data_IF_986249345347
#
_entry.id   IF_986249345347
#
_cell.length_a   1.000
_cell.length_b   1.000
_cell.length_c   1.000
_cell.angle_alpha   90.00
_cell.angle_beta   90.00
_cell.angle_gamma   90.00
#
_symmetry.space_group_name_H-M   'P 1'
#
loop_
_entity.id
_entity.type
_entity.pdbx_description
1 polymer ?
#
# COMPACT_ATOMS: atom_id res chain seq x y z
N UNK A 1 124.24 -56.40 -82.34
CA UNK A 1 123.52 -56.98 -83.18
C UNK A 1 122.13 -56.98 -83.40
N UNK A 2 121.34 -55.80 -83.24
CA UNK A 2 121.13 -55.30 -84.56
C UNK A 2 120.54 -56.48 -85.83
N UNK A 3 119.49 -56.09 -86.16
CA UNK A 3 119.46 -57.09 -87.71
C UNK A 3 118.36 -58.35 -86.81
N UNK A 4 117.10 -58.10 -87.17
CA UNK A 4 115.95 -58.92 -87.50
C UNK A 4 114.48 -58.63 -86.95
N UNK A 5 114.31 -57.18 -86.46
CA UNK A 5 113.81 -56.46 -87.52
C UNK A 5 113.33 -56.94 -88.68
N UNK A 6 112.29 -56.57 -89.30
CA UNK A 6 111.48 -57.43 -90.62
C UNK A 6 111.67 -58.66 -90.80
N UNK A 7 110.30 -59.70 -90.53
CA UNK A 7 109.67 -59.69 -91.94
C UNK A 7 108.35 -60.62 -91.59
N UNK A 8 107.90 -60.30 -90.36
CA UNK A 8 106.15 -61.21 -89.93
C UNK A 8 105.55 -59.95 -89.19
N UNK A 9 105.23 -58.95 -89.45
CA UNK A 9 104.08 -58.03 -89.32
C UNK A 9 104.05 -58.23 -90.81
N UNK A 10 102.76 -58.28 -90.87
CA UNK A 10 101.95 -57.76 -91.91
C UNK A 10 100.67 -58.41 -92.40
N UNK A 11 100.07 -60.16 -92.13
CA UNK A 11 98.65 -60.39 -92.66
C UNK A 11 98.08 -61.01 -91.12
N UNK A 12 97.53 -60.57 -90.78
CA UNK A 12 96.10 -60.02 -90.68
C UNK A 12 95.51 -59.63 -90.30
N UNK A 13 95.93 -58.06 -89.61
CA UNK A 13 95.12 -57.20 -89.10
C UNK A 13 93.86 -56.44 -90.61
N UNK A 14 93.00 -56.79 -90.25
CA UNK A 14 91.73 -56.72 -90.49
C UNK A 14 90.37 -56.70 -89.27
N UNK A 15 90.36 -55.21 -88.78
CA UNK A 15 89.17 -54.90 -88.21
C UNK A 15 87.53 -55.67 -87.97
N UNK A 16 87.10 -55.61 -86.81
CA UNK A 16 86.16 -54.36 -86.78
C UNK A 16 86.20 -53.90 -85.42
N UNK A 17 86.64 -52.55 -85.15
CA UNK A 17 86.24 -51.97 -83.33
C UNK A 17 85.82 -50.92 -83.72
N UNK A 18 84.60 -50.65 -84.42
CA UNK A 18 83.66 -49.50 -84.78
C UNK A 18 82.30 -49.92 -84.53
N UNK A 19 81.97 -51.43 -84.19
CA UNK A 19 80.61 -51.20 -83.46
C UNK A 19 80.58 -51.57 -81.48
N UNK A 20 81.39 -52.15 -81.23
CA UNK A 20 81.62 -52.30 -80.20
C UNK A 20 81.68 -50.70 -79.46
N UNK A 21 82.14 -49.68 -79.50
CA UNK A 21 82.02 -48.75 -78.78
C UNK A 21 80.67 -47.45 -79.32
N UNK A 22 80.12 -48.02 -80.05
CA UNK A 22 78.86 -47.47 -80.81
C UNK A 22 77.77 -48.17 -79.57
N UNK A 23 78.15 -49.71 -79.83
CA UNK A 23 76.70 -50.18 -79.07
C UNK A 23 77.33 -50.12 -77.29
N UNK A 24 78.17 -50.17 -76.99
CA UNK A 24 78.64 -49.31 -75.40
C UNK A 24 77.49 -48.05 -74.65
N UNK A 25 78.21 -47.06 -76.63
CA UNK A 25 77.52 -45.97 -75.93
C UNK A 25 75.92 -45.84 -75.98
N UNK A 26 75.65 -46.48 -77.04
CA UNK A 26 73.98 -46.56 -77.05
C UNK A 26 73.03 -47.18 -76.06
N UNK A 27 74.07 -48.10 -75.41
CA UNK A 27 73.61 -49.06 -73.91
C UNK A 27 73.31 -48.16 -72.61
N UNK A 28 74.99 -47.02 -72.65
CA UNK A 28 74.52 -46.32 -71.96
C UNK A 28 74.16 -45.02 -71.84
N UNK A 29 73.73 -44.79 -72.99
CA UNK A 29 72.68 -43.49 -73.23
C UNK A 29 71.06 -44.08 -73.07
N UNK A 30 71.07 -45.15 -73.71
CA UNK A 30 69.59 -46.05 -73.01
C UNK A 30 69.35 -46.32 -71.52
N UNK A 31 70.06 -46.41 -70.98
CA UNK A 31 70.25 -46.87 -69.28
C UNK A 31 70.07 -44.99 -68.69
N UNK A 32 70.74 -44.13 -69.44
CA UNK A 32 70.64 -42.42 -68.65
C UNK A 32 68.92 -42.30 -69.44
N UNK A 33 68.78 -43.05 -70.10
CA UNK A 33 67.19 -42.18 -70.20
C UNK A 33 66.26 -42.91 -69.61
N UNK A 34 67.17 -43.69 -68.97
CA UNK A 34 65.68 -44.80 -68.56
C UNK A 34 66.08 -44.48 -66.97
N UNK A 35 67.18 -43.81 -66.66
CA UNK A 35 67.38 -42.89 -64.99
C UNK A 35 66.84 -42.03 -65.08
N UNK A 36 66.89 -41.03 -66.05
CA UNK A 36 66.32 -40.11 -66.14
C UNK A 36 64.69 -40.08 -66.30
N UNK A 37 63.95 -41.29 -67.26
CA UNK A 37 62.88 -41.40 -67.38
C UNK A 37 61.98 -41.63 -65.65
N UNK A 38 62.96 -42.49 -65.04
CA UNK A 38 62.85 -42.75 -63.36
C UNK A 38 62.49 -41.59 -62.36
N UNK A 39 63.76 -40.95 -62.91
CA UNK A 39 64.03 -39.46 -61.79
C UNK A 39 63.00 -38.76 -62.29
N UNK A 40 62.26 -38.16 -64.12
CA UNK A 40 61.61 -37.55 -64.35
C UNK A 40 59.65 -38.10 -63.69
N UNK A 41 59.56 -39.23 -63.31
CA UNK A 41 58.68 -40.12 -62.72
C UNK A 41 58.45 -39.79 -61.43
N UNK A 42 59.72 -40.01 -61.05
CA UNK A 42 59.82 -39.72 -59.27
C UNK A 42 59.91 -37.91 -58.94
N UNK A 43 60.16 -37.37 -59.66
CA UNK A 43 59.69 -36.21 -60.06
C UNK A 43 58.57 -35.23 -59.85
N UNK A 44 57.41 -36.61 -60.83
CA UNK A 44 56.19 -35.92 -61.15
C UNK A 44 55.46 -36.45 -59.81
N UNK A 45 56.23 -37.36 -59.04
CA UNK A 45 55.21 -38.19 -58.13
C UNK A 45 55.80 -37.26 -56.54
N UNK A 46 56.85 -36.77 -56.59
CA UNK A 46 57.50 -35.65 -55.41
C UNK A 46 56.55 -34.28 -55.16
N UNK A 47 55.73 -34.31 -54.40
CA UNK A 47 55.18 -33.00 -54.20
C UNK A 47 56.51 -32.20 -53.91
N UNK A 48 56.48 -31.19 -54.24
CA UNK A 48 57.45 -30.49 -54.34
C UNK A 48 57.47 -29.90 -52.61
N UNK A 49 58.50 -29.87 -51.74
CA UNK A 49 58.23 -29.69 -50.17
C UNK A 49 57.21 -28.43 -50.47
N UNK A 50 57.38 -27.04 -51.14
CA UNK A 50 56.59 -26.09 -51.31
C UNK A 50 55.02 -26.94 -50.78
N UNK A 51 54.41 -27.43 -51.90
CA UNK A 51 53.11 -27.71 -52.06
C UNK A 51 52.89 -28.96 -50.87
N UNK A 52 53.61 -29.23 -50.48
CA UNK A 52 53.63 -30.25 -49.20
C UNK A 52 53.18 -29.33 -47.96
N UNK A 53 53.98 -27.83 -47.64
CA UNK A 53 53.70 -27.14 -47.05
C UNK A 53 52.67 -26.60 -47.02
N UNK A 54 52.12 -25.86 -48.12
CA UNK A 54 50.64 -25.52 -48.60
C UNK A 54 49.54 -26.41 -48.02
N UNK A 55 49.87 -28.02 -48.42
CA UNK A 55 48.51 -28.70 -48.24
C UNK A 55 48.61 -28.53 -46.53
N UNK A 56 50.01 -28.71 -45.68
CA UNK A 56 50.17 -28.51 -44.23
C UNK A 56 49.01 -27.19 -43.26
N UNK A 57 49.85 -26.19 -44.26
CA UNK A 57 48.70 -25.04 -44.04
C UNK A 57 47.94 -24.97 -44.34
N UNK A 58 47.33 -25.39 -45.24
CA UNK A 58 45.62 -25.66 -45.62
C UNK A 58 44.91 -26.64 -44.46
N UNK A 59 45.51 -27.71 -44.03
CA UNK A 59 45.09 -28.60 -43.22
C UNK A 59 45.09 -27.63 -41.86
N UNK A 60 45.97 -27.35 -41.17
CA UNK A 60 45.81 -26.25 -39.92
C UNK A 60 45.13 -25.27 -40.11
N UNK A 61 44.92 -24.05 -41.31
CA UNK A 61 43.72 -23.01 -41.04
C UNK A 61 42.53 -23.84 -41.12
N UNK A 62 42.25 -25.16 -41.91
CA UNK A 62 41.09 -25.78 -41.45
C UNK A 62 40.87 -26.41 -40.16
N UNK A 63 41.29 -27.08 -39.62
CA UNK A 63 41.51 -27.02 -37.78
C UNK A 63 41.36 -26.17 -37.09
N UNK A 64 41.53 -24.80 -37.29
CA UNK A 64 41.69 -23.89 -36.55
C UNK A 64 40.42 -22.47 -37.14
N UNK A 65 39.43 -22.82 -38.21
CA UNK A 65 38.08 -22.61 -38.51
C UNK A 65 37.08 -23.52 -37.37
N UNK A 66 37.41 -24.99 -37.76
CA UNK A 66 36.74 -25.85 -36.88
C UNK A 66 37.04 -25.44 -35.54
N UNK A 67 37.75 -25.41 -35.37
CA UNK A 67 37.92 -25.46 -33.88
C UNK A 67 37.04 -23.81 -32.89
N UNK A 68 37.27 -22.49 -34.36
CA UNK A 68 36.46 -21.67 -34.09
C UNK A 68 35.37 -21.65 -34.11
N UNK A 69 34.51 -22.61 -35.40
CA UNK A 69 33.41 -22.88 -35.18
C UNK A 69 32.68 -23.57 -33.89
N UNK A 70 33.66 -24.70 -33.21
CA UNK A 70 33.39 -25.06 -31.95
C UNK A 70 33.37 -24.33 -30.30
N UNK A 71 34.02 -23.40 -30.75
CA UNK A 71 34.06 -22.40 -29.58
C UNK A 71 32.91 -21.15 -29.70
N UNK A 72 32.54 -21.08 -30.99
CA UNK A 72 31.19 -19.79 -30.96
C UNK A 72 29.84 -21.00 -30.71
N UNK A 73 29.96 -22.34 -30.58
CA UNK A 73 28.70 -23.14 -30.19
C UNK A 73 28.85 -23.43 -29.01
N UNK A 74 29.97 -23.57 -28.13
CA UNK A 74 30.55 -23.88 -27.41
C UNK A 74 29.90 -22.31 -25.95
N UNK A 75 30.22 -21.35 -26.73
CA UNK A 75 29.79 -20.34 -26.06
C UNK A 75 28.16 -20.12 -26.20
N UNK A 76 27.80 -20.00 -27.25
CA UNK A 76 26.48 -21.02 -27.19
C UNK A 76 25.31 -21.79 -26.15
N UNK A 77 26.45 -22.79 -26.29
CA UNK A 77 25.41 -23.62 -24.83
C UNK A 77 25.84 -22.89 -23.68
N UNK A 78 26.78 -23.16 -23.18
CA UNK A 78 27.00 -22.38 -21.75
C UNK A 78 26.29 -20.74 -21.77
N UNK A 79 25.48 -19.81 -22.81
CA UNK A 79 24.99 -18.44 -22.44
C UNK A 79 23.45 -19.13 -22.48
N UNK A 80 23.15 -20.71 -23.14
CA UNK A 80 21.73 -21.19 -23.10
C UNK A 80 21.79 -21.88 -21.60
N UNK A 81 22.78 -22.62 -20.82
CA UNK A 81 23.00 -23.13 -19.70
C UNK A 81 22.98 -22.35 -18.90
N UNK A 82 23.68 -20.90 -18.82
CA UNK A 82 23.28 -19.67 -17.79
C UNK A 82 22.10 -19.14 -17.91
N UNK A 83 21.41 -19.38 -18.95
CA UNK A 83 19.77 -18.50 -19.34
C UNK A 83 18.82 -19.71 -18.48
N UNK A 84 19.00 -20.75 -18.88
CA UNK A 84 18.24 -22.21 -18.11
C UNK A 84 18.44 -22.04 -16.57
N UNK A 85 19.82 -22.01 -16.20
CA UNK A 85 20.04 -21.96 -14.78
C UNK A 85 19.20 -20.82 -13.94
N UNK A 86 19.38 -19.19 -14.41
CA UNK A 86 18.48 -18.38 -14.30
C UNK A 86 16.58 -18.30 -14.36
N UNK A 87 16.44 -19.08 -15.10
CA UNK A 87 14.54 -19.45 -15.29
C UNK A 87 14.34 -20.89 -14.16
N UNK A 88 14.76 -21.53 -13.71
CA UNK A 88 14.60 -22.44 -12.66
C UNK A 88 14.91 -21.76 -11.26
N UNK A 89 16.16 -20.61 -11.11
CA UNK A 89 16.16 -19.95 -9.84
C UNK A 89 14.66 -18.95 -10.07
N UNK A 90 14.26 -18.74 -10.86
CA UNK A 90 12.78 -17.52 -10.94
C UNK A 90 11.51 -18.49 -10.95
N UNK A 91 11.83 -19.85 -11.28
CA UNK A 91 10.82 -20.55 -11.13
C UNK A 91 10.95 -21.21 -9.63
N UNK A 92 12.07 -21.22 -8.81
CA UNK A 92 12.29 -21.81 -7.44
C UNK A 92 11.56 -20.69 -6.99
N UNK A 93 12.21 -19.32 -7.18
CA UNK A 93 11.35 -18.43 -6.35
C UNK A 93 10.05 -18.05 -6.40
N UNK A 94 9.38 -18.07 -7.28
CA UNK A 94 8.25 -18.28 -7.82
C UNK A 94 7.32 -19.48 -7.02
N UNK A 95 7.84 -20.38 -6.38
CA UNK A 95 6.84 -21.37 -6.12
C UNK A 95 7.40 -20.61 -4.66
N UNK A 96 8.24 -20.71 -4.12
CA UNK A 96 8.01 -20.28 -2.63
C UNK A 96 7.56 -19.14 -2.69
N UNK A 97 7.44 -18.00 -2.86
CA UNK A 97 5.90 -17.12 -2.99
C UNK A 97 4.75 -17.60 -3.08
N UNK A 98 4.39 -18.79 -3.49
CA UNK A 98 3.21 -19.26 -3.78
C UNK A 98 2.55 -20.12 -2.13
N UNK A 99 4.12 -20.71 -2.23
CA UNK A 99 3.65 -21.44 -0.72
C UNK A 99 3.73 -20.48 0.26
N UNK A 100 4.26 -19.64 0.24
CA UNK A 100 3.77 -18.41 1.28
C UNK A 100 2.65 -17.57 1.30
N UNK A 101 2.18 -17.02 0.18
CA UNK A 101 0.57 -16.47 -0.56
C UNK A 101 -0.14 -17.72 0.20
N UNK A 102 0.16 -18.78 -0.27
CA UNK A 102 -1.12 -20.43 0.33
C UNK A 102 -1.28 -20.09 1.89
N UNK A 103 0.14 -20.02 2.54
CA UNK A 103 -0.09 -19.94 4.04
C UNK A 103 -1.16 -19.11 4.64
N UNK A 104 -0.52 -17.87 4.03
CA UNK A 104 -1.18 -16.81 4.46
C UNK A 104 -2.72 -16.61 4.12
N UNK A 105 -3.12 -17.29 3.50
CA UNK A 105 -4.50 -17.36 2.61
C UNK A 105 -5.23 -18.15 3.71
N UNK A 106 -4.93 -19.29 4.16
CA UNK A 106 -5.50 -20.40 4.89
C UNK A 106 -5.26 -19.73 6.08
N UNK A 107 -4.25 -19.01 6.84
CA UNK A 107 -4.28 -18.22 8.08
C UNK A 107 -5.46 -17.36 7.91
N UNK A 108 -5.96 -16.53 6.73
CA UNK A 108 -7.05 -15.47 6.27
C UNK A 108 -8.17 -16.08 6.94
N UNK A 109 -8.36 -17.90 5.62
CA UNK A 109 -9.64 -18.25 5.37
C UNK A 109 -10.03 -18.43 7.58
N UNK A 110 -9.08 -19.54 7.81
CA UNK A 110 -9.31 -19.49 9.16
C UNK A 110 -10.23 -18.48 10.40
N UNK A 111 -9.10 -17.41 10.12
CA UNK A 111 -9.77 -16.13 11.00
C UNK A 111 -11.02 -15.60 10.06
N UNK A 112 -11.47 -15.77 9.02
CA UNK A 112 -13.05 -15.63 8.67
C UNK A 112 -14.00 -16.75 8.92
N UNK A 113 -13.70 -17.81 8.85
CA UNK A 113 -14.23 -19.25 9.40
C UNK A 113 -15.07 -18.99 11.48
N UNK A 114 -13.58 -18.41 12.03
CA UNK A 114 -13.91 -18.51 12.89
C UNK A 114 -14.64 -16.91 13.55
N UNK A 115 -14.88 -16.10 12.72
CA UNK A 115 -14.88 -14.66 12.64
C UNK A 115 -16.85 -14.80 12.88
N UNK A 116 -17.36 -15.59 11.58
CA UNK A 116 -18.71 -16.35 11.70
C UNK A 116 -19.06 -17.31 12.53
N UNK A 117 -17.75 -18.40 13.09
CA UNK A 117 -18.41 -18.86 14.28
C UNK A 117 -18.99 -18.04 15.40
N UNK A 118 -18.38 -17.03 15.99
CA UNK A 118 -18.56 -16.26 16.96
C UNK A 118 -19.72 -15.67 16.38
N UNK A 119 -20.18 -15.22 15.30
CA UNK A 119 -21.25 -14.43 15.00
C UNK A 119 -22.48 -15.31 15.21
N UNK A 120 -22.32 -16.77 14.64
CA UNK A 120 -23.77 -17.32 14.85
C UNK A 120 -23.85 -18.08 16.49
N UNK A 121 -22.40 -18.43 17.27
CA UNK A 121 -22.85 -18.05 18.41
C UNK A 121 -23.51 -16.89 18.67
N UNK A 122 -23.16 -16.14 18.56
CA UNK A 122 -24.04 -14.52 19.38
C UNK A 122 -25.40 -14.48 19.06
N UNK A 123 -25.43 -15.00 17.98
CA UNK A 123 -26.85 -14.88 17.12
C UNK A 123 -28.05 -16.13 18.17
N UNK A 124 -27.36 -17.25 18.27
CA UNK A 124 -27.91 -18.20 18.77
C UNK A 124 -28.44 -17.86 20.50
N UNK A 125 -26.98 -17.36 21.21
CA UNK A 125 -27.22 -16.51 22.31
C UNK A 125 -28.37 -15.57 22.42
N UNK A 126 -28.24 -14.47 21.29
CA UNK A 126 -29.25 -13.47 21.63
C UNK A 126 -30.53 -14.30 21.33
N UNK A 127 -30.70 -15.03 20.35
CA UNK A 127 -32.12 -15.87 20.40
C UNK A 127 -32.58 -16.71 21.55
N UNK A 128 -31.76 -17.10 22.34
CA UNK A 128 -32.47 -17.92 23.69
C UNK A 128 -32.71 -16.65 24.57
N UNK A 129 -31.69 -15.87 24.98
CA UNK A 129 -32.10 -14.28 25.64
C UNK A 129 -33.02 -13.75 25.25
N UNK A 130 -34.03 -13.95 23.98
CA UNK A 130 -35.25 -13.03 23.59
C UNK A 130 -36.52 -13.99 23.70
N UNK A 131 -36.08 -15.49 23.58
CA UNK A 131 -37.10 -16.49 23.63
C UNK A 131 -37.63 -16.06 25.38
N UNK A 132 -36.26 -16.46 25.84
CA UNK A 132 -36.41 -16.19 27.84
C UNK A 132 -36.93 -15.13 27.84
N UNK A 133 -37.26 -13.60 27.20
CA UNK A 133 -37.48 -12.96 27.76
C UNK A 133 -39.22 -12.90 27.43
N UNK A 134 -39.64 -13.08 26.15
CA UNK A 134 -40.78 -13.42 26.03
C UNK A 134 -41.10 -14.27 27.31
N UNK A 135 -41.11 -15.43 27.41
CA UNK A 135 -41.62 -16.24 28.66
C UNK A 135 -41.84 -15.25 29.88
N UNK A 136 -41.42 -15.44 30.17
CA UNK A 136 -41.10 -14.03 31.07
C UNK A 136 -42.39 -13.11 31.32
N UNK A 137 -42.34 -12.60 30.19
CA UNK A 137 -42.93 -11.60 29.93
C UNK A 137 -44.66 -12.03 29.60
N UNK A 138 -44.67 -12.71 29.05
CA UNK A 138 -45.88 -13.73 29.20
C UNK A 138 -46.48 -14.28 30.57
N UNK A 139 -45.95 -14.89 31.12
CA UNK A 139 -45.65 -15.43 32.98
C UNK A 139 -46.28 -14.44 33.65
N UNK A 140 -45.59 -12.74 33.70
CA UNK A 140 -45.76 -11.74 34.23
C UNK A 140 -47.17 -11.12 34.01
N UNK A 141 -47.42 -11.15 32.45
CA UNK A 141 -48.81 -10.58 31.71
C UNK A 141 -50.12 -11.39 32.59
N UNK A 142 -49.83 -12.92 32.66
CA UNK A 142 -50.68 -13.96 32.89
C UNK A 142 -51.07 -13.61 34.93
N UNK A 143 -49.99 -13.42 35.45
CA UNK A 143 -50.13 -13.25 36.89
C UNK A 143 -50.77 -11.84 36.86
N UNK A 144 -50.71 -10.74 36.20
CA UNK A 144 -50.96 -9.74 35.84
C UNK A 144 -52.51 -9.82 36.26
N UNK A 145 -52.71 -10.63 35.33
CA UNK A 145 -55.16 -10.44 34.82
C UNK A 145 -55.20 -11.58 35.91
N UNK A 146 -54.57 -12.50 36.58
CA UNK A 146 -54.37 -13.18 37.67
C UNK A 146 -55.25 -12.21 38.75
N UNK A 147 -54.08 -11.43 39.15
CA UNK A 147 -54.09 -10.63 40.06
C UNK A 147 -55.58 -9.22 40.23
N UNK A 148 -55.75 -8.87 39.17
CA UNK A 148 -56.50 -8.41 38.31
C UNK A 148 -57.84 -8.82 39.08
N UNK A 149 -58.47 -10.42 38.49
CA UNK A 149 -59.68 -10.66 38.49
C UNK A 149 -59.54 -11.24 39.84
N UNK A 150 -58.48 -11.69 40.84
CA UNK A 150 -58.23 -12.31 42.12
C UNK A 150 -58.60 -10.70 43.21
N UNK A 151 -58.76 -9.18 42.48
CA UNK A 151 -58.92 -8.38 43.04
C UNK A 151 -60.70 -7.46 43.08
N UNK A 152 -61.03 -8.17 42.16
CA UNK A 152 -62.06 -8.22 41.45
C UNK A 152 -63.27 -8.97 42.20
N UNK A 153 -62.68 -10.22 41.94
CA UNK A 153 -63.58 -11.36 42.73
C UNK A 153 -63.25 -10.87 44.64
N UNK A 154 -62.65 -10.56 45.14
CA UNK A 154 -62.46 -10.30 46.64
C UNK A 154 -63.38 -8.85 46.89
N UNK A 155 -63.38 -7.81 45.52
CA UNK A 155 -64.30 -6.90 45.72
C UNK A 155 -65.74 -7.24 46.05
N UNK A 156 -65.78 -7.83 44.93
CA UNK A 156 -67.27 -8.28 44.59
C UNK A 156 -67.87 -9.41 46.25
N UNK A 157 -66.77 -10.32 46.79
CA UNK A 157 -67.17 -11.13 47.74
C UNK A 157 -67.36 -9.63 49.16
N UNK A 158 -66.38 -8.67 49.25
CA UNK A 158 -66.68 -7.53 49.94
C UNK A 158 -68.04 -6.80 49.98
N UNK A 159 -68.27 -6.40 49.12
CA UNK A 159 -69.46 -5.69 48.53
C UNK A 159 -70.77 -6.82 49.11
N UNK A 160 -70.32 -7.73 48.80
CA UNK A 160 -71.76 -9.11 49.53
C UNK A 160 -71.91 -9.31 50.62
N UNK A 161 -70.38 -9.32 51.62
CA UNK A 161 -70.29 -9.31 52.80
C UNK A 161 -71.19 -7.93 53.66
N UNK A 162 -70.49 -6.95 52.91
CA UNK A 162 -70.83 -5.53 53.53
C UNK A 162 -72.93 -5.18 53.38
N UNK A 163 -73.10 -5.66 52.43
CA UNK A 163 -74.44 -6.50 52.02
C UNK A 163 -75.14 -6.75 52.46
N UNK A 164 -74.80 -8.13 53.62
CA UNK A 164 -75.29 -8.59 54.49
C UNK A 164 -75.07 -8.10 55.92
N UNK A 165 -73.81 -7.95 56.59
CA UNK A 165 -73.90 -6.57 57.26
C UNK A 165 -74.74 -5.62 57.78
N UNK A 166 -75.47 -4.85 56.71
CA UNK A 166 -76.43 -3.44 56.58
C UNK A 166 -77.14 -4.32 56.85
N UNK A 167 -77.56 -5.43 56.10
CA UNK A 167 -79.39 -6.23 56.64
C UNK A 167 -79.33 -6.68 57.97
N UNK A 168 -77.95 -7.06 58.42
CA UNK A 168 -78.14 -8.03 59.99
C UNK A 168 -78.65 -6.70 60.76
N UNK A 169 -77.70 -5.06 60.38
CA UNK A 169 -77.65 -3.79 61.01
C UNK A 169 -79.17 -3.57 61.29
N UNK A 170 -79.85 -3.27 60.28
CA UNK A 170 -81.02 -3.04 59.82
C UNK A 170 -82.59 -3.93 60.47
N UNK A 171 -81.98 -5.10 60.55
CA UNK A 171 -82.93 -6.53 61.39
C UNK A 171 -82.54 -6.02 62.80
N UNK A 172 -81.38 -6.27 63.75
CA UNK A 172 -80.77 -5.75 64.78
C UNK A 172 -81.41 -4.15 65.65
N UNK A 173 -81.53 -3.46 64.39
CA UNK A 173 -81.94 -1.82 64.95
C UNK A 173 -83.97 -2.40 64.88
N UNK A 174 -84.25 -2.89 64.36
CA UNK A 174 -85.58 -3.03 63.87
C UNK A 174 -86.21 -3.74 65.11
N UNK A 175 -85.64 -4.89 65.80
CA UNK A 175 -85.75 -5.59 66.63
C UNK A 175 -85.21 -5.21 67.90
N UNK A 176 -84.33 -4.04 67.96
CA UNK A 176 -84.09 -3.21 69.05
C UNK A 176 -85.28 -2.65 69.20
N UNK A 177 -85.71 -1.65 68.29
CA UNK A 177 -87.17 -0.90 68.07
C UNK A 177 -88.23 -1.95 68.52
N UNK A 178 -88.48 -2.47 68.63
CA UNK A 178 -89.45 -3.46 68.46
C UNK A 178 -89.44 -4.07 70.01
N UNK A 179 -88.54 -4.42 70.83
CA UNK A 179 -88.15 -5.20 72.02
C UNK A 179 -88.14 -3.92 73.16
N UNK A 180 -87.96 -2.95 72.49
CA UNK A 180 -88.01 -2.36 73.64
C UNK A 180 -89.35 -2.20 74.59
N UNK A 181 -89.56 -2.54 75.93
CA UNK A 181 -90.94 -2.41 76.59
C UNK A 181 -91.32 -0.95 76.72
N UNK A 182 -92.47 -0.27 75.73
CA UNK A 182 -92.99 1.10 76.07
C UNK A 182 -93.10 1.16 77.05
N UNK A 183 -91.96 1.76 77.79
CA UNK A 183 -92.03 2.82 78.90
C UNK A 183 -91.97 4.16 79.02
N UNK A 184 -93.24 4.70 78.93
CA UNK A 184 -93.60 6.02 78.16
C UNK A 184 -93.65 7.31 79.09
N UNK A 185 -92.18 7.59 79.74
CA UNK A 185 -92.32 8.31 80.83
C UNK A 185 -90.82 8.56 80.96
N UNK A 186 -89.39 8.69 80.68
CA UNK A 186 -88.31 8.78 80.26
C UNK A 186 -87.48 9.16 79.61
N UNK A 187 -88.29 9.13 78.65
CA UNK A 187 -87.33 9.30 77.19
C UNK A 187 -87.19 10.99 76.52
N UNK A 188 -88.19 11.69 76.97
CA UNK A 188 -88.07 13.23 76.69
C UNK A 188 -87.28 13.66 77.59
N UNK A 189 -87.14 13.68 78.65
CA UNK A 189 -86.53 14.28 79.49
C UNK A 189 -84.76 14.06 79.54
N UNK A 190 -84.38 13.23 78.65
CA UNK A 190 -82.77 12.52 78.08
C UNK A 190 -82.54 13.12 76.54
N UNK A 191 -83.78 12.78 76.00
CA UNK A 191 -83.46 13.62 74.58
C UNK A 191 -83.38 15.33 74.39
N UNK A 192 -84.30 15.60 75.27
CA UNK A 192 -84.33 16.84 75.52
C UNK A 192 -82.83 17.76 76.16
N UNK A 193 -81.71 17.11 76.91
CA UNK A 193 -80.94 17.28 77.69
C UNK A 193 -79.86 17.25 76.92
N UNK A 194 -79.82 16.11 75.96
CA UNK A 194 -79.19 16.17 74.63
C UNK A 194 -79.16 17.12 73.87
N UNK A 195 -80.57 17.36 73.42
CA UNK A 195 -80.90 18.19 72.27
C UNK A 195 -80.44 19.53 72.92
N UNK A 196 -80.57 20.14 74.03
CA UNK A 196 -79.82 20.94 74.83
C UNK A 196 -78.17 21.16 74.98
N UNK A 197 -77.44 20.11 74.80
CA UNK A 197 -76.44 20.01 74.75
C UNK A 197 -75.82 20.06 73.62
N UNK A 198 -76.53 19.80 72.70
CA UNK A 198 -76.13 19.41 71.07
C UNK A 198 -76.03 20.79 70.57
N UNK A 199 -77.39 21.79 71.47
CA UNK A 199 -77.52 23.36 71.02
C UNK A 199 -76.95 24.18 71.35
N UNK A 200 -76.34 24.12 72.85
CA UNK A 200 -75.47 25.01 73.09
C UNK A 200 -74.24 24.56 73.01
N UNK A 201 -73.76 23.21 71.96
CA UNK A 201 -72.34 23.50 71.43
C UNK A 201 -72.61 24.18 69.70
N UNK A 202 -73.65 23.82 69.36
CA UNK A 202 -73.91 24.44 67.95
C UNK A 202 -73.88 26.02 68.26
N UNK A 203 -74.99 26.69 69.01
CA UNK A 203 -74.52 27.82 69.52
C UNK A 203 -73.27 28.57 69.87
N UNK A 204 -72.40 27.93 70.46
CA UNK A 204 -70.67 28.44 70.92
C UNK A 204 -69.93 28.32 69.39
N UNK A 205 -70.08 26.92 68.63
CA UNK A 205 -70.20 27.32 67.22
C UNK A 205 -70.24 29.00 66.22
N UNK A 206 -71.95 28.71 66.90
CA UNK A 206 -72.27 29.69 66.10
C UNK A 206 -71.33 31.21 66.60
N UNK A 207 -71.64 31.39 67.65
CA UNK A 207 -70.59 32.63 68.37
C UNK A 207 -69.21 32.82 68.09
N UNK A 208 -68.59 31.71 67.64
CA UNK A 208 -67.54 31.84 66.75
C UNK A 208 -67.41 31.87 65.84
N UNK A 209 -67.87 31.79 64.83
CA UNK A 209 -68.23 32.15 63.51
C UNK A 209 -68.62 33.50 62.98
N UNK A 210 -69.74 34.20 64.55
CA UNK A 210 -70.01 35.74 64.07
C UNK A 210 -68.92 36.14 64.66
N UNK A 211 -68.33 35.87 65.65
CA UNK A 211 -66.97 36.52 66.02
C UNK A 211 -66.32 36.90 64.91
N UNK A 212 -65.90 35.69 64.19
CA UNK A 212 -64.74 35.44 63.18
C UNK A 212 -65.22 36.71 61.83
N UNK A 213 -66.01 36.22 61.80
CA UNK A 213 -67.18 37.22 60.59
C UNK A 213 -67.39 38.55 60.68
N UNK A 214 -67.34 39.19 62.19
CA UNK A 214 -67.17 40.37 62.35
C UNK A 214 -65.95 40.66 62.05
N UNK A 215 -64.76 39.92 62.56
CA UNK A 215 -63.46 40.48 62.70
C UNK A 215 -63.33 40.43 61.14
N UNK A 216 -63.52 39.76 60.22
CA UNK A 216 -63.68 39.84 58.50
C UNK A 216 -63.95 40.84 58.31
N UNK A 217 -65.42 41.35 58.58
CA UNK A 217 -65.89 42.48 58.30
C UNK A 217 -65.24 44.02 58.23
N UNK A 218 -64.87 43.79 59.96
CA UNK A 218 -64.24 45.16 60.05
C UNK A 218 -62.77 44.88 59.51
N UNK A 219 -62.23 44.44 58.83
CA UNK A 219 -61.18 44.26 57.73
C UNK A 219 -61.35 44.76 56.60
N UNK A 220 -62.08 44.47 55.94
CA UNK A 220 -62.71 44.58 54.86
C UNK A 220 -63.45 45.65 54.23
N UNK A 221 -64.21 46.03 55.62
CA UNK A 221 -65.22 47.66 55.54
C UNK A 221 -66.45 47.36 54.78
N UNK A 222 -66.89 46.51 54.43
CA UNK A 222 -68.07 46.13 53.67
C UNK A 222 -69.24 45.52 54.67
N UNK A 223 -70.45 45.74 54.32
CA UNK A 223 -71.52 45.41 55.97
C UNK A 223 -72.42 44.50 55.22
N UNK A 224 -72.22 44.30 53.97
CA UNK A 224 -73.04 42.65 53.30
C UNK A 224 -72.14 41.90 53.05
N UNK A 225 -72.54 40.34 53.91
CA UNK A 225 -71.81 39.41 53.61
C UNK A 225 -71.76 38.39 52.30
N UNK A 226 -72.88 38.66 51.58
CA UNK A 226 -73.40 38.05 50.48
C UNK A 226 -72.40 38.18 49.30
N UNK A 227 -72.25 40.44 49.58
CA UNK A 227 -71.44 40.65 48.34
C UNK A 227 -69.97 40.46 48.95
N UNK A 228 -69.83 40.60 50.27
CA UNK A 228 -68.27 40.10 50.27
C UNK A 228 -67.65 38.48 50.03
N UNK A 229 -69.14 37.69 50.04
CA UNK A 229 -68.64 36.07 49.49
C UNK A 229 -68.56 36.16 48.13
N UNK A 230 -69.57 36.75 47.76
CA UNK A 230 -69.15 36.83 45.98
C UNK A 230 -67.46 37.79 45.41
N UNK A 231 -67.34 38.88 46.08
CA UNK A 231 -65.93 39.72 45.78
C UNK A 231 -64.61 38.44 46.44
N UNK A 232 -64.99 37.91 47.14
CA UNK A 232 -63.62 36.57 47.67
C UNK A 232 -63.69 35.65 46.72
N UNK A 233 -65.15 34.91 46.31
CA UNK A 233 -65.07 34.33 45.39
C UNK A 233 -64.45 34.66 44.12
N UNK A 234 -64.76 35.59 43.81
CA UNK A 234 -63.88 36.17 42.67
C UNK A 234 -62.95 36.42 42.15
N UNK A 235 -62.32 37.03 43.47
CA UNK A 235 -60.80 37.06 43.99
C UNK A 235 -59.95 36.24 43.85
N UNK A 236 -60.96 34.33 44.53
CA UNK A 236 -60.44 33.24 44.51
C UNK A 236 -60.21 32.35 43.20
N UNK A 237 -61.20 32.62 42.29
CA UNK A 237 -60.97 32.34 41.00
C UNK A 237 -60.09 33.60 40.40
N UNK A 238 -59.48 34.50 40.13
CA UNK A 238 -58.64 35.37 39.95
C UNK A 238 -57.38 34.68 40.29
N UNK A 239 -57.02 34.29 41.51
CA UNK A 239 -56.00 33.68 42.22
C UNK A 239 -55.29 32.83 41.70
N UNK A 240 -56.39 31.72 41.54
CA UNK A 240 -56.34 30.34 41.14
C UNK A 240 -56.22 30.30 39.41
N UNK A 241 -56.74 31.03 38.64
CA UNK A 241 -56.27 31.30 37.22
C UNK A 241 -54.87 31.53 37.44
N UNK A 242 -54.58 32.54 38.23
CA UNK A 242 -52.97 33.60 38.20
C UNK A 242 -51.90 32.04 38.63
N UNK A 243 -52.42 31.18 39.48
CA UNK A 243 -51.68 30.35 40.07
C UNK A 243 -51.68 29.32 39.21
N UNK A 244 -52.35 29.16 38.30
CA UNK A 244 -52.19 27.75 37.22
C UNK A 244 -51.32 28.22 36.22
N UNK A 245 -51.46 29.72 35.86
CA UNK A 245 -50.57 30.49 34.61
C UNK A 245 -48.91 30.47 35.18
N UNK A 246 -49.00 30.63 36.46
CA UNK A 246 -47.60 31.03 37.28
C UNK A 246 -47.25 28.98 36.79
N UNK A 247 -47.88 28.19 37.49
CA UNK A 247 -47.21 26.78 37.33
C UNK A 247 -47.20 26.64 35.87
N UNK A 248 -48.29 26.99 34.75
CA UNK A 248 -47.57 26.39 33.33
C UNK A 248 -46.20 27.67 32.72
N UNK A 249 -46.06 28.65 32.84
CA UNK A 249 -44.65 29.37 33.26
C UNK A 249 -44.05 28.72 33.78
N UNK A 250 -44.14 27.94 35.01
CA UNK A 250 -42.39 27.50 35.82
C UNK A 250 -42.47 26.15 35.00
N UNK A 251 -43.37 25.48 34.54
CA UNK A 251 -43.05 24.26 33.49
C UNK A 251 -42.75 24.67 32.07
N UNK A 252 -43.01 25.38 31.35
CA UNK A 252 -42.61 26.11 30.19
C UNK A 252 -40.98 26.50 30.79
N UNK A 253 -40.10 27.20 32.21
CA UNK A 253 -39.02 27.32 32.30
C UNK A 253 -38.07 25.96 32.37
N UNK A 254 -38.95 25.18 32.68
CA UNK A 254 -38.32 24.00 33.05
C UNK A 254 -38.38 23.25 31.66
N UNK A 255 -39.17 23.19 30.70
CA UNK A 255 -38.83 22.83 29.43
C UNK A 255 -37.97 23.32 28.46
N UNK A 256 -37.53 24.47 28.77
CA UNK A 256 -36.45 25.77 27.90
C UNK A 256 -35.53 24.81 28.76
N UNK A 257 -35.08 25.13 29.79
CA UNK A 257 -34.04 25.07 30.85
C UNK A 257 -33.14 23.38 30.11
N UNK A 258 -33.96 22.60 30.26
CA UNK A 258 -33.69 20.96 29.72
C UNK A 258 -33.19 21.32 28.05
N UNK A 259 -33.79 21.68 27.52
CA UNK A 259 -33.67 22.38 26.48
C UNK A 259 -32.05 22.65 25.95
N UNK A 260 -31.60 23.99 26.96
CA UNK A 260 -30.77 24.49 26.89
C UNK A 260 -29.82 23.67 27.33
N UNK A 261 -29.88 22.92 28.51
CA UNK A 261 -28.82 21.83 28.97
C UNK A 261 -28.44 20.73 27.62
N UNK A 262 -29.63 20.29 27.27
CA UNK A 262 -29.20 19.40 25.73
C UNK A 262 -28.23 19.75 24.98
N UNK A 263 -28.15 21.33 24.57
CA UNK A 263 -27.98 22.34 23.92
C UNK A 263 -26.31 21.88 23.56
N UNK A 264 -26.34 22.33 25.33
CA UNK A 264 -25.28 22.82 25.81
C UNK A 264 -24.35 21.35 25.83
N UNK A 265 -24.85 20.22 26.40
CA UNK A 265 -24.19 18.35 25.85
C UNK A 265 -23.81 18.35 24.22
N UNK A 266 -24.96 19.00 23.45
CA UNK A 266 -24.06 18.89 21.97
C UNK A 266 -23.67 19.78 21.53
N UNK A 267 -22.94 20.95 21.84
CA UNK A 267 -22.33 22.12 21.73
C UNK A 267 -20.79 21.59 22.07
N UNK A 268 -20.89 20.88 23.37
CA UNK A 268 -19.26 20.36 23.99
C UNK A 268 -19.13 19.01 23.68
N UNK A 269 -20.48 17.72 22.60
CA UNK A 269 -19.76 17.03 21.91
C UNK A 269 -19.38 17.54 20.44
N UNK A 270 -19.76 18.56 19.85
CA UNK A 270 -18.99 18.92 18.50
C UNK A 270 -17.88 19.83 19.11
N UNK A 271 -17.86 20.29 19.79
CA UNK A 271 -16.57 20.99 20.05
C UNK A 271 -14.73 19.94 20.30
N UNK A 272 -15.41 18.34 21.31
CA UNK A 272 -14.73 17.39 20.95
C UNK A 272 -14.71 16.83 19.46
N UNK A 273 -15.30 16.90 19.22
CA UNK A 273 -15.06 16.63 17.46
C UNK A 273 -14.39 17.50 16.43
N UNK A 274 -14.88 18.73 16.83
CA UNK A 274 -13.72 19.74 16.30
C UNK A 274 -12.19 19.49 16.15
N UNK A 275 -12.20 18.62 17.66
CA UNK A 275 -10.98 18.92 18.53
C UNK A 275 -10.14 18.06 17.58
N UNK A 276 -10.94 17.03 17.45
CA UNK A 276 -10.56 15.55 17.27
C UNK A 276 -9.86 15.95 16.00
N UNK A 277 -10.96 16.35 14.83
CA UNK A 277 -10.53 16.44 13.41
C UNK A 277 -9.63 17.75 13.04
N UNK A 278 -9.39 18.78 13.86
CA UNK A 278 -8.20 19.43 14.04
C UNK A 278 -6.74 18.83 14.43
N UNK A 279 -6.97 17.67 14.87
CA UNK A 279 -5.54 17.12 15.46
C UNK A 279 -5.46 15.88 14.32
N UNK A 280 -6.49 15.46 13.54
CA UNK A 280 -6.23 14.52 12.81
C UNK A 280 -5.50 15.47 11.17
N UNK A 281 -6.04 16.46 11.26
CA UNK A 281 -6.36 17.36 10.19
C UNK A 281 -4.52 18.09 10.49
N UNK A 282 -3.85 18.29 11.62
CA UNK A 282 -2.63 18.80 11.85
C UNK A 282 -1.65 17.30 11.65
N UNK A 283 -2.32 16.38 11.95
CA UNK A 283 -1.15 14.92 11.83
C UNK A 283 -1.24 15.08 9.70
N UNK A 284 -2.17 15.15 9.44
CA UNK A 284 -2.13 15.33 7.99
C UNK A 284 -1.18 16.18 7.29
N UNK A 285 -1.26 16.76 7.58
CA UNK A 285 -0.14 18.42 7.44
C UNK A 285 0.85 18.12 8.04
N UNK A 286 1.43 17.58 8.73
CA UNK A 286 2.82 17.62 9.53
C UNK A 286 3.47 15.75 8.48
N UNK A 287 2.66 15.10 8.27
CA UNK A 287 2.94 14.04 7.47
C UNK A 287 3.48 14.45 6.02
N UNK A 288 2.38 15.51 5.47
CA UNK A 288 2.53 15.85 4.06
C UNK A 288 3.25 16.85 3.77
N UNK A 289 3.98 17.70 5.04
CA UNK A 289 5.42 18.38 4.98
C UNK A 289 6.12 17.40 5.03
N UNK A 290 6.28 16.51 5.89
CA UNK A 290 7.88 15.59 5.75
C UNK A 290 8.05 14.80 4.56
N UNK A 291 7.14 14.69 3.99
CA UNK A 291 6.53 14.12 2.71
C UNK A 291 7.25 15.09 1.43
N UNK A 292 7.24 16.00 1.54
CA UNK A 292 7.59 17.46 0.82
C UNK A 292 8.71 17.21 0.82
N UNK A 293 9.46 17.99 2.75
CA UNK A 293 10.67 17.83 2.60
C UNK A 293 11.46 16.42 1.97
N UNK A 294 11.42 15.82 2.37
CA UNK A 294 11.92 14.72 1.50
C UNK A 294 11.91 14.72 -0.13
N UNK A 295 10.68 14.83 -0.49
CA UNK A 295 10.88 15.00 -1.72
C UNK A 295 11.35 16.36 -2.67
N UNK A 296 11.78 17.60 -1.76
CA UNK A 296 12.79 18.59 -2.45
C UNK A 296 14.10 18.40 -1.15
N UNK A 297 14.48 17.57 -0.27
CA UNK A 297 15.60 17.11 -0.87
C UNK A 297 16.37 15.96 -1.73
N UNK A 298 15.86 15.37 -2.07
CA UNK A 298 15.35 14.70 -3.40
C UNK A 298 16.08 15.05 -4.85
N UNK A 299 15.41 16.00 -4.71
CA UNK A 299 14.91 16.91 -6.10
C UNK A 299 16.33 17.87 -5.84
N UNK A 300 17.05 18.36 -4.71
CA UNK A 300 17.85 19.10 -4.62
C UNK A 300 19.14 18.40 -4.81
N UNK A 301 19.42 17.44 -3.85
CA UNK A 301 20.50 16.03 -4.50
C UNK A 301 20.44 15.51 -6.12
N UNK A 302 19.39 15.90 -6.55
CA UNK A 302 19.38 15.57 -8.26
C UNK A 302 19.99 16.33 -8.79
N UNK A 303 19.17 18.05 -8.82
CA UNK A 303 19.74 19.02 -8.85
C UNK A 303 21.72 19.21 -8.93
N UNK A 304 21.69 19.03 -7.84
CA UNK A 304 23.48 19.52 -7.41
C UNK A 304 23.74 18.50 -8.36
N UNK A 305 23.35 16.76 -8.39
CA UNK A 305 24.60 16.01 -9.34
C UNK A 305 24.52 16.29 -10.81
N UNK A 306 23.25 17.11 -11.34
CA UNK A 306 23.33 17.37 -12.49
C UNK A 306 24.09 18.61 -12.94
N UNK A 307 24.12 19.80 -11.81
CA UNK A 307 25.18 20.77 -12.08
C UNK A 307 26.60 20.22 -11.96
N UNK A 308 26.95 19.19 -11.12
CA UNK A 308 28.38 18.75 -11.40
C UNK A 308 28.62 18.00 -12.52
N UNK A 309 27.47 17.21 -12.93
CA UNK A 309 27.76 16.24 -14.40
C UNK A 309 28.11 17.68 -15.51
N UNK A 310 27.55 18.07 -15.67
CA UNK A 310 26.95 19.76 -16.62
C UNK A 310 28.51 20.58 -16.42
N UNK A 311 28.96 20.80 -15.08
CA UNK A 311 30.25 21.00 -15.09
C UNK A 311 31.26 20.83 -15.59
N UNK A 312 31.53 19.23 -15.04
CA UNK A 312 32.55 18.18 -15.43
C UNK A 312 32.28 18.53 -17.24
N UNK A 313 31.20 18.24 -17.58
CA UNK A 313 30.85 18.15 -19.16
C UNK A 313 31.66 19.74 -20.23
N UNK A 314 31.29 20.70 -18.76
CA UNK A 314 31.62 22.18 -19.47
C UNK A 314 33.23 22.36 -19.46
N UNK A 315 33.89 21.36 -18.50
CA UNK A 315 35.50 21.40 -18.10
C UNK A 315 35.88 20.59 -19.58
N UNK A 316 35.44 19.64 -19.65
CA UNK A 316 35.85 19.07 -20.65
C UNK A 316 35.44 19.12 -22.66
N UNK A 317 34.50 19.81 -22.66
CA UNK A 317 34.50 21.10 -23.90
C UNK A 317 35.25 21.91 -23.99
N UNK A 318 35.55 22.83 -22.83
CA UNK A 318 36.57 23.77 -22.59
C UNK A 318 37.83 23.12 -23.11
N UNK A 319 38.62 22.07 -22.23
CA UNK A 319 39.56 21.20 -22.61
C UNK A 319 39.76 20.62 -24.23
N UNK A 320 38.50 20.46 -24.78
CA UNK A 320 38.78 19.90 -26.06
C UNK A 320 38.96 21.16 -27.27
N UNK A 321 37.92 22.09 -26.71
CA UNK A 321 38.35 23.49 -27.61
C UNK A 321 40.22 24.09 -27.02
N UNK A 322 40.27 23.98 -25.92
CA UNK A 322 42.21 24.35 -25.34
C UNK A 322 42.77 23.54 -26.20
N UNK A 323 42.84 22.38 -26.40
CA UNK A 323 43.40 21.15 -27.89
C UNK A 323 43.18 21.78 -28.84
N UNK A 324 41.79 21.59 -29.35
CA UNK A 324 41.89 22.34 -30.91
C UNK A 324 42.36 23.69 -31.13
N UNK A 325 42.65 24.61 -29.76
CA UNK A 325 43.39 25.61 -29.81
C UNK A 325 44.60 25.68 -30.29
N UNK A 326 45.52 24.79 -29.93
CA UNK A 326 46.82 24.30 -29.52
C UNK A 326 47.22 23.75 -30.82
N UNK A 327 46.43 23.02 -31.45
CA UNK A 327 46.79 22.05 -32.47
C UNK A 327 46.57 22.61 -33.98
N UNK A 328 45.28 23.39 -33.70
CA UNK A 328 44.62 23.86 -35.12
C UNK A 328 44.61 25.35 -35.25
N UNK A 329 45.54 26.34 -35.35
CA UNK A 329 46.06 27.78 -34.88
C UNK A 329 45.27 28.08 -36.79
N UNK A 330 45.72 27.24 -37.46
CA UNK A 330 45.53 28.00 -39.19
C UNK A 330 44.17 27.22 -39.71
N UNK A 331 43.84 26.34 -39.26
CA UNK A 331 42.54 25.65 -40.38
C UNK A 331 40.87 26.07 -39.67
N UNK A 332 40.51 26.62 -38.80
CA UNK A 332 39.36 27.07 -38.06
C UNK A 332 38.08 27.30 -39.08
N UNK A 333 38.48 27.54 -40.20
CA UNK A 333 36.87 28.13 -41.27
C UNK A 333 36.37 27.27 -42.06
N UNK A 334 36.63 25.86 -42.25
CA UNK A 334 36.04 25.35 -42.98
C UNK A 334 35.37 24.40 -42.31
N UNK A 335 35.09 24.05 -41.16
CA UNK A 335 34.25 23.03 -40.89
C UNK A 335 32.74 23.21 -40.05
N UNK A 336 33.00 24.70 -39.67
CA UNK A 336 31.99 25.44 -38.57
C UNK A 336 31.13 26.21 -39.57
N UNK A 337 30.29 25.53 -39.33
CA UNK A 337 28.91 27.17 -40.19
C UNK A 337 28.64 27.59 -38.83
N UNK A 338 28.56 28.61 -38.93
CA UNK A 338 28.04 30.21 -38.41
C UNK A 338 27.95 29.55 -36.77
N UNK A 339 27.64 28.89 -36.07
CA UNK A 339 27.88 28.08 -34.70
C UNK A 339 29.46 28.52 -34.23
N UNK A 340 30.01 29.40 -33.58
CA UNK A 340 31.37 29.28 -33.31
C UNK A 340 32.08 28.67 -31.91
N UNK A 341 30.88 27.69 -31.35
CA UNK A 341 30.57 27.34 -30.12
C UNK A 341 30.73 25.98 -30.06
N UNK A 342 31.67 24.86 -29.28
CA UNK A 342 32.00 23.51 -28.81
C UNK A 342 30.25 23.12 -28.54
N UNK A 343 29.40 22.74 -29.17
CA UNK A 343 27.83 22.24 -28.71
C UNK A 343 28.18 20.86 -28.87
N UNK A 344 27.64 20.45 -28.00
CA UNK A 344 27.13 18.81 -27.40
C UNK A 344 27.01 17.86 -28.92
N UNK A 345 26.27 18.30 -29.81
CA UNK A 345 26.67 18.10 -31.37
C UNK A 345 27.76 18.01 -32.36
N UNK A 346 28.46 18.86 -31.72
CA UNK A 346 29.65 18.89 -32.59
C UNK A 346 30.75 18.51 -32.46
N UNK A 347 31.05 18.40 -31.03
CA UNK A 347 32.01 17.36 -29.94
C UNK A 347 32.78 16.29 -30.63
N UNK A 348 31.91 15.70 -31.17
CA UNK A 348 32.12 14.23 -31.79
C UNK A 348 33.29 14.43 -33.24
N UNK A 349 33.03 15.50 -34.00
CA UNK A 349 33.33 15.97 -35.03
C UNK A 349 34.81 16.53 -34.83
N UNK A 350 34.85 17.41 -33.74
CA UNK A 350 36.05 18.32 -33.27
C UNK A 350 37.10 17.06 -32.91
N UNK A 351 36.72 16.22 -31.70
CA UNK A 351 37.63 15.14 -31.50
C UNK A 351 37.65 13.89 -32.66
N UNK A 352 37.46 13.92 -33.55
CA UNK A 352 37.72 13.06 -34.71
C UNK A 352 38.89 13.88 -35.59
N UNK A 353 38.61 14.96 -36.19
CA UNK A 353 39.38 16.33 -36.44
C UNK A 353 40.90 15.91 -35.47
N UNK A 354 40.49 16.17 -34.32
CA UNK A 354 41.94 16.37 -33.69
C UNK A 354 43.13 14.70 -33.39
N UNK A 355 42.22 13.57 -33.71
CA UNK A 355 42.76 12.44 -33.51
C UNK A 355 43.23 12.72 -35.27
N UNK A 356 42.53 12.65 -35.96
CA UNK A 356 43.41 12.45 -37.50
C UNK A 356 44.95 13.69 -37.03
N UNK A 357 44.87 15.07 -36.88
CA UNK A 357 45.42 15.91 -36.83
C UNK A 357 46.44 15.96 -35.90
N UNK A 358 46.49 15.32 -34.79
CA UNK A 358 47.44 14.05 -33.69
C UNK A 358 48.14 13.14 -34.21
N UNK A 359 47.37 12.38 -35.41
CA UNK A 359 48.03 11.19 -36.16
C UNK A 359 49.33 11.55 -37.32
N UNK A 360 48.71 12.68 -37.62
CA UNK A 360 49.67 13.28 -38.66
C UNK A 360 50.98 14.00 -38.03
N UNK A 361 50.46 14.64 -36.75
CA UNK A 361 51.84 15.27 -35.94
C UNK A 361 52.76 13.94 -35.70
N UNK A 362 52.39 12.88 -34.51
CA UNK A 362 53.13 11.76 -34.38
C UNK A 362 54.23 10.86 -35.70
N UNK A 363 53.17 11.05 -37.32
CA UNK A 363 53.98 10.48 -38.03
C UNK A 363 54.77 11.01 -38.79
N UNK A 364 54.54 12.09 -38.64
CA UNK A 364 55.40 13.27 -38.43
C UNK A 364 56.87 13.50 -38.00
N UNK A 365 56.89 13.43 -36.48
CA UNK A 365 57.89 13.01 -35.79
C UNK A 365 58.66 11.87 -35.78
N UNK A 366 57.58 10.86 -35.95
CA UNK A 366 58.28 9.17 -36.35
C UNK A 366 59.18 9.31 -37.86
N UNK A 367 58.72 10.10 -38.79
CA UNK A 367 59.56 10.49 -39.57
C UNK A 367 60.33 11.36 -39.54
N UNK A 368 60.53 12.59 -39.09
CA UNK A 368 61.77 12.91 -38.42
C UNK A 368 62.78 12.50 -37.20
N UNK A 369 62.37 11.92 -36.82
CA UNK A 369 63.20 10.53 -35.62
C UNK A 369 64.07 9.89 -36.24
N UNK A 370 63.56 9.02 -37.49
CA UNK A 370 64.01 8.33 -38.26
C UNK A 370 65.00 8.97 -39.42
N UNK A 371 64.84 10.35 -39.92
CA UNK A 371 65.81 10.73 -40.33
C UNK A 371 66.95 11.34 -39.96
N UNK A 372 66.72 11.45 -38.44
CA UNK A 372 68.08 11.88 -37.64
C UNK A 372 68.76 10.74 -37.15
N UNK A 373 68.00 9.63 -37.28
CA UNK A 373 68.85 7.97 -36.64
C UNK A 373 69.72 8.10 -38.16
N UNK A 374 69.37 8.07 -39.42
CA UNK A 374 69.72 8.18 -40.74
C UNK A 374 70.98 9.14 -40.70
N UNK A 375 70.73 10.34 -40.38
CA UNK A 375 71.98 10.99 -40.38
C UNK A 375 73.20 11.25 -39.30
N UNK A 376 72.34 9.99 -38.15
CA UNK A 376 73.82 9.66 -37.15
C UNK A 376 74.42 8.55 -38.02
N UNK A 377 73.80 7.66 -38.89
CA UNK A 377 74.33 6.68 -39.34
C UNK A 377 74.94 7.25 -40.81
N UNK A 378 74.39 8.08 -41.00
CA UNK A 378 75.35 9.06 -42.04
C UNK A 378 77.09 9.47 -41.44
N UNK A 379 76.62 9.87 -40.39
CA UNK A 379 78.07 11.04 -39.99
C UNK A 379 78.81 9.68 -39.41
N UNK A 380 78.89 8.59 -39.21
CA UNK A 380 79.14 7.31 -38.75
C UNK A 380 80.28 6.42 -39.63
N UNK A 381 79.35 6.76 -41.01
CA UNK A 381 80.29 6.16 -42.29
C UNK A 381 81.20 7.05 -42.53
N UNK A 382 81.35 8.52 -42.55
CA UNK A 382 82.21 9.38 -42.83
C UNK A 382 83.55 9.35 -42.17
N UNK A 383 83.30 8.74 -40.75
CA UNK A 383 84.85 8.65 -39.73
C UNK A 383 85.23 6.84 -40.07
N UNK A 384 84.73 6.17 -40.85
CA UNK A 384 86.12 5.09 -41.00
C UNK A 384 86.11 4.93 -42.35
#
# INVERSE_FOLDING_TARGET
>A
LLACHVFLISLLFNEPHSLTTNIHAVTTQSFILQIEKRVFDLRAKQVTDSQFQEKVRAGSKLTDILQNQLDTEIKRFCTALTNNKKLREEIDHLLKERARFNTVWEKLLANINQGKKLMLDLIEQATVAYDQREEWCSKLQALKVRNQNDLMLHTQEMKELQRQLDHDHMLYDFLGVKGQKRILRDLEEKEMRKREMQKEELDRQMMRYQEMLKEIQDLVNEEDVNRLASQYFKQEEENFALFNYVNELNHEIEVINENIDQLRVEIENQKELNEIRARQQKETIDTLNADLEEATQQANTAQERLNNTNQGLTELLNGIEGLFNLVARNNVICITGDDAGISNYNVMLYLGFLERKVGELTANMYLKEKALVSFKNIKIKDYI
#
